data_IF_345399149197
#
_entry.id   IF_345399149197
#
_cell.length_a   1.000
_cell.length_b   1.000
_cell.length_c   1.000
_cell.angle_alpha   90.00
_cell.angle_beta   90.00
_cell.angle_gamma   90.00
#
_symmetry.space_group_name_H-M   'P 1'
#
loop_
_entity.id
_entity.type
_entity.pdbx_description
1 polymer ?
#
# COMPACT_ATOMS: atom_id res chain seq x y z
N UNK A 1 14.92 16.39 23.17
CA UNK A 1 15.89 15.87 21.96
C UNK A 1 14.61 15.18 21.25
N UNK A 2 14.92 15.17 20.12
CA UNK A 2 14.12 14.84 18.96
C UNK A 2 14.81 13.63 18.87
N UNK A 3 13.81 12.30 18.71
CA UNK A 3 14.66 11.01 17.70
C UNK A 3 15.11 11.38 16.85
N UNK A 4 16.51 11.92 16.14
CA UNK A 4 17.12 11.54 14.89
C UNK A 4 17.00 10.42 14.59
N UNK A 5 15.56 9.51 14.18
CA UNK A 5 16.31 7.94 13.48
C UNK A 5 16.49 8.74 11.47
N UNK A 6 17.86 8.12 11.67
CA UNK A 6 18.58 8.17 9.99
C UNK A 6 17.83 7.42 9.42
N UNK A 7 17.15 8.01 8.22
CA UNK A 7 15.83 7.13 7.82
C UNK A 7 17.06 6.87 6.12
N UNK A 8 18.26 6.67 6.21
CA UNK A 8 18.84 6.25 5.56
C UNK A 8 18.98 4.95 5.15
N UNK A 9 19.70 4.58 4.21
CA UNK A 9 20.07 2.91 3.42
C UNK A 9 19.79 1.37 4.41
N UNK A 10 20.52 2.02 5.66
CA UNK A 10 20.59 1.49 6.68
C UNK A 10 19.90 1.21 7.39
N UNK A 11 18.86 2.03 8.05
CA UNK A 11 17.57 1.91 8.38
C UNK A 11 16.86 0.89 7.62
N UNK A 12 16.85 1.32 6.15
CA UNK A 12 15.57 0.53 5.50
C UNK A 12 16.07 -0.90 5.76
N UNK A 13 17.42 -1.39 5.56
CA UNK A 13 17.89 -2.52 5.82
C UNK A 13 17.36 -3.07 6.95
N UNK A 14 17.86 -2.66 8.27
CA UNK A 14 17.22 -3.20 9.33
C UNK A 14 15.73 -3.23 9.53
N UNK A 15 14.86 -2.52 8.92
CA UNK A 15 13.25 -2.67 9.20
C UNK A 15 13.10 -3.66 8.33
N UNK A 16 14.04 -4.44 7.05
CA UNK A 16 13.91 -5.66 6.01
C UNK A 16 14.19 -6.49 7.34
N UNK A 17 15.53 -6.62 7.76
CA UNK A 17 15.88 -7.64 9.03
C UNK A 17 14.76 -7.88 9.38
N UNK A 18 13.87 -7.15 10.35
CA UNK A 18 13.26 -7.48 11.31
C UNK A 18 11.86 -8.39 10.90
N UNK A 19 11.42 -8.03 9.63
CA UNK A 19 10.40 -8.90 8.83
C UNK A 19 11.43 -10.37 8.65
N UNK A 20 12.44 -10.59 7.97
CA UNK A 20 12.86 -11.95 8.15
C UNK A 20 13.01 -12.40 9.26
N UNK A 21 13.49 -11.71 10.44
CA UNK A 21 13.65 -12.30 11.85
C UNK A 21 12.12 -12.70 12.42
N UNK A 22 10.74 -11.99 11.98
CA UNK A 22 9.68 -12.59 12.07
C UNK A 22 9.24 -13.76 10.96
N UNK A 23 9.49 -13.66 9.90
CA UNK A 23 9.19 -15.34 9.52
C UNK A 23 10.14 -16.07 9.60
N UNK A 24 11.15 -16.35 10.17
CA UNK A 24 11.95 -17.41 10.74
C UNK A 24 11.27 -17.82 12.21
N UNK A 25 11.38 -16.41 12.86
CA UNK A 25 11.32 -16.68 14.37
C UNK A 25 9.60 -15.95 15.05
N UNK A 26 9.00 -16.43 14.41
CA UNK A 26 7.26 -15.80 14.76
C UNK A 26 7.28 -15.05 16.49
N UNK A 27 7.44 -13.92 16.59
CA UNK A 27 6.99 -12.92 17.56
C UNK A 27 5.97 -11.87 17.95
N UNK A 28 4.78 -12.10 17.06
CA UNK A 28 3.55 -11.37 16.59
C UNK A 28 3.28 -9.96 17.68
N UNK A 29 3.13 -10.18 18.75
CA UNK A 29 3.04 -9.27 19.58
C UNK A 29 4.17 -8.42 20.07
N UNK A 30 5.80 -8.86 19.62
CA UNK A 30 7.05 -8.01 20.14
C UNK A 30 7.03 -6.87 18.44
N UNK A 31 6.63 -7.93 17.36
CA UNK A 31 6.97 -7.26 15.80
C UNK A 31 6.03 -6.23 15.91
N UNK A 32 4.22 -6.36 16.13
CA UNK A 32 3.81 -5.26 16.00
C UNK A 32 3.53 -4.02 16.75
N UNK A 33 4.43 -4.01 18.20
CA UNK A 33 4.65 -3.24 19.04
C UNK A 33 5.56 -2.20 18.61
N UNK A 34 6.78 -3.00 17.86
CA UNK A 34 7.73 -2.15 17.36
C UNK A 34 7.42 -1.02 15.98
N UNK A 35 6.71 -2.54 15.21
CA UNK A 35 5.91 -1.56 13.92
C UNK A 35 4.69 -0.29 14.56
N UNK A 36 4.02 -0.45 15.16
CA UNK A 36 3.45 0.63 16.08
C UNK A 36 3.87 1.79 16.54
N UNK A 37 5.42 1.82 17.29
CA UNK A 37 5.98 2.43 17.80
C UNK A 37 6.97 3.35 16.85
N UNK A 38 7.36 2.85 15.39
CA UNK A 38 8.25 3.35 14.40
C UNK A 38 7.26 4.33 13.71
N UNK A 39 6.06 3.94 13.90
CA UNK A 39 4.52 4.35 12.71
C UNK A 39 5.23 6.25 12.79
N UNK A 40 4.77 6.60 13.70
CA UNK A 40 4.56 8.21 13.74
C UNK A 40 6.06 8.85 13.09
N UNK A 41 7.15 8.20 13.47
CA UNK A 41 8.13 8.85 12.68
C UNK A 41 8.54 8.59 11.06
N UNK A 42 8.26 7.39 10.94
CA UNK A 42 8.19 6.84 9.06
C UNK A 42 7.10 7.87 8.85
N UNK A 43 5.92 8.14 9.57
CA UNK A 43 4.91 8.74 8.72
C UNK A 43 5.33 10.50 9.03
N UNK A 44 6.08 11.02 10.04
CA UNK A 44 6.61 12.27 9.68
C UNK A 44 7.54 12.42 8.55
N UNK A 45 8.26 11.45 8.51
CA UNK A 45 9.08 11.30 7.05
C UNK A 45 8.69 11.80 5.65
N UNK A 46 7.53 10.95 5.59
CA UNK A 46 7.02 10.89 4.49
C UNK A 46 5.91 11.84 4.47
N UNK A 47 5.95 12.67 5.68
CA UNK A 47 5.23 14.14 4.94
C UNK A 47 6.62 15.21 5.20
N UNK A 48 8.07 14.84 5.32
CA UNK A 48 9.08 15.80 5.00
C UNK A 48 9.14 15.61 3.67
N UNK A 49 9.05 14.82 2.95
CA UNK A 49 9.34 14.27 1.52
C UNK A 49 8.70 14.81 0.73
N UNK A 50 6.95 14.78 1.22
CA UNK A 50 6.16 15.41 0.47
C UNK A 50 6.06 16.90 0.89
N UNK A 51 6.96 17.34 1.14
CA UNK A 51 6.58 19.11 1.52
C UNK A 51 7.73 19.22 0.55
N UNK A 52 8.96 18.22 0.90
CA UNK A 52 9.90 19.06 -0.35
C UNK A 52 9.61 18.65 -1.73
N UNK A 53 9.18 17.76 -2.14
CA UNK A 53 8.64 17.37 -3.78
C UNK A 53 7.61 18.59 -3.58
N UNK A 54 6.40 18.99 -2.88
CA UNK A 54 5.86 20.33 -3.18
C UNK A 54 6.53 21.26 -3.41
N UNK A 55 7.43 21.52 -2.82
CA UNK A 55 8.61 23.03 -3.20
C UNK A 55 9.55 22.97 -4.28
N UNK A 56 9.30 21.72 -5.13
CA UNK A 56 9.91 21.66 -5.91
C UNK A 56 11.62 21.48 -5.88
N UNK A 57 12.04 21.16 -4.48
CA UNK A 57 12.98 20.42 -4.22
C UNK A 57 13.62 19.29 -4.64
N UNK A 58 14.71 19.48 -5.36
CA UNK A 58 15.13 17.79 -5.56
C UNK A 58 15.48 16.84 -4.53
N UNK A 59 15.02 16.05 -4.73
CA UNK A 59 15.27 14.92 -3.81
C UNK A 59 16.52 13.58 -4.91
N UNK A 60 17.41 13.70 -3.89
CA UNK A 60 18.33 13.22 -5.01
C UNK A 60 18.09 11.34 -5.15
N UNK A 61 18.56 11.14 -6.42
CA UNK A 61 18.14 9.39 -6.43
C UNK A 61 18.37 8.69 -5.68
N UNK A 62 19.40 8.79 -4.84
CA UNK A 62 20.00 7.54 -3.46
C UNK A 62 19.21 7.95 -2.66
N UNK A 63 18.56 9.27 -2.05
CA UNK A 63 17.12 9.17 -0.86
C UNK A 63 15.91 8.65 -1.21
N UNK A 64 15.70 9.16 -3.02
CA UNK A 64 14.73 8.74 -2.96
C UNK A 64 14.69 6.55 -2.97
N UNK A 65 15.48 6.54 -3.56
CA UNK A 65 15.95 4.76 -3.88
C UNK A 65 15.44 4.44 -1.89
N UNK A 66 16.33 4.47 -1.11
CA UNK A 66 16.16 4.27 0.15
C UNK A 66 14.73 4.52 0.89
N UNK A 67 14.62 5.17 0.28
CA UNK A 67 13.05 5.85 0.70
C UNK A 67 11.89 5.02 0.16
N UNK A 68 11.75 4.61 -0.68
CA UNK A 68 10.99 3.60 -1.46
C UNK A 68 11.54 2.47 -0.62
N UNK A 69 12.58 1.62 -0.56
CA UNK A 69 12.80 0.89 0.12
C UNK A 69 12.48 0.39 1.43
N UNK A 70 12.78 1.83 1.78
CA UNK A 70 12.23 1.98 3.88
C UNK A 70 10.62 1.61 3.63
N UNK A 71 9.93 1.93 2.92
CA UNK A 71 8.11 2.48 2.55
C UNK A 71 7.66 0.97 1.98
N UNK A 72 8.59 0.33 1.11
CA UNK A 72 7.99 -1.17 0.36
C UNK A 72 8.30 -2.25 2.26
N UNK A 73 9.83 -2.14 2.90
CA UNK A 73 9.59 -3.19 3.93
C UNK A 73 8.59 -3.31 4.81
N UNK A 74 8.69 -2.01 5.72
CA UNK A 74 7.77 -0.84 6.20
C UNK A 74 5.94 -1.25 6.33
N UNK A 75 5.74 -1.40 4.68
CA UNK A 75 4.66 -1.77 4.74
C UNK A 75 4.23 -3.58 4.24
N UNK A 76 5.69 -4.14 4.81
CA UNK A 76 5.67 -5.36 4.01
C UNK A 76 5.04 -5.83 2.70
N UNK A 77 5.67 -5.16 1.89
CA UNK A 77 5.38 -5.25 0.53
C UNK A 77 7.19 -5.81 0.10
N UNK A 78 7.55 -6.65 0.20
CA UNK A 78 8.89 -6.86 -0.03
C UNK A 78 9.27 -8.45 -0.54
N UNK A 79 10.14 -8.53 -1.34
CA UNK A 79 10.02 -9.85 -2.52
C UNK A 79 11.02 -11.00 -1.53
N UNK A 80 10.20 -10.55 -0.09
CA UNK A 80 10.66 -12.13 0.40
C UNK A 80 9.38 -13.12 0.43
N UNK A 81 8.81 -12.75 0.03
CA UNK A 81 6.79 -14.04 -0.29
C UNK A 81 7.39 -14.52 -1.08
N UNK A 82 6.93 -15.84 -0.60
CA UNK A 82 6.68 -16.32 -1.74
C UNK A 82 5.52 -16.37 -2.42
N UNK A 83 5.47 -16.48 -3.96
CA UNK A 83 4.33 -15.85 -5.41
C UNK A 83 3.46 -17.01 -4.66
N UNK A 84 3.00 -17.80 -4.15
CA UNK A 84 2.01 -18.38 -3.65
C UNK A 84 1.13 -18.20 -2.17
N UNK A 85 1.66 -17.04 -1.47
CA UNK A 85 1.59 -17.13 -0.06
C UNK A 85 0.51 -15.86 -0.20
N UNK A 86 -0.45 -16.14 0.26
CA UNK A 86 -1.78 -15.34 0.13
C UNK A 86 -2.08 -14.79 1.86
N UNK A 87 -1.40 -15.81 2.83
CA UNK A 87 -1.87 -15.08 3.82
C UNK A 87 0.13 -15.21 4.59
N UNK A 88 -0.16 -14.40 5.89
CA UNK A 88 1.24 -14.81 7.12
C UNK A 88 0.56 -14.59 8.09
N UNK A 89 1.13 -15.47 9.05
CA UNK A 89 0.41 -15.69 10.18
C UNK A 89 0.40 -14.33 11.47
N UNK A 90 1.83 -13.50 11.23
CA UNK A 90 2.03 -12.10 11.78
C UNK A 90 1.08 -10.97 11.04
N UNK A 91 0.40 -11.36 9.98
CA UNK A 91 -0.81 -10.90 9.40
C UNK A 91 -1.72 -10.79 9.28
N UNK A 92 -2.53 -10.28 10.55
CA UNK A 92 -4.31 -10.47 10.87
C UNK A 92 -5.09 -9.40 11.22
N UNK A 93 -6.62 -9.85 10.80
CA UNK A 93 -7.33 -8.80 10.49
C UNK A 93 -7.71 -7.14 11.60
N UNK A 94 -6.22 -7.32 12.83
CA UNK A 94 -6.35 -6.86 13.86
C UNK A 94 -5.56 -5.43 13.09
N UNK A 95 -4.71 -6.01 12.37
CA UNK A 95 -3.30 -5.08 11.77
C UNK A 95 -4.42 -3.83 10.92
N UNK A 96 -5.44 -4.51 9.90
CA UNK A 96 -6.39 -3.48 9.01
C UNK A 96 -6.23 -2.17 9.28
N UNK A 97 -6.67 -1.17 10.54
CA UNK A 97 -5.99 0.06 10.85
C UNK A 97 -4.66 0.37 10.44
N UNK A 98 -3.48 -0.15 10.36
CA UNK A 98 -2.15 -0.20 10.19
C UNK A 98 -2.54 0.50 8.79
N UNK A 99 -2.63 -0.09 7.36
CA UNK A 99 -2.82 0.15 6.61
C UNK A 99 -4.09 1.03 6.05
N UNK A 100 -4.92 1.34 7.43
CA UNK A 100 -6.08 2.21 6.83
C UNK A 100 -5.33 3.55 7.53
N UNK A 101 -4.93 3.63 8.28
CA UNK A 101 -3.67 4.75 8.92
C UNK A 101 -2.38 5.20 7.55
N UNK A 102 -2.17 4.36 6.55
CA UNK A 102 -0.93 4.61 5.72
C UNK A 102 -1.56 4.91 4.93
N UNK A 103 -2.46 4.15 3.97
CA UNK A 103 -3.45 4.97 3.21
C UNK A 103 -4.42 6.62 3.66
N UNK A 104 -5.01 6.91 4.63
CA UNK A 104 -4.97 8.35 4.82
C UNK A 104 -3.31 9.35 4.89
N UNK A 105 -2.50 8.79 5.64
CA UNK A 105 -1.50 9.88 6.30
C UNK A 105 -0.49 9.98 5.20
N UNK A 106 -0.29 8.64 4.55
CA UNK A 106 1.26 9.20 3.84
C UNK A 106 0.75 8.36 2.23
N UNK A 107 -0.33 8.31 2.16
CA UNK A 107 -1.08 7.84 0.48
C UNK A 107 -0.62 8.61 -0.75
N UNK A 108 0.15 10.07 -0.18
CA UNK A 108 0.58 10.71 -1.03
C UNK A 108 1.71 10.26 -2.08
N UNK A 109 2.51 9.36 -1.14
CA UNK A 109 3.86 8.41 -2.25
C UNK A 109 3.25 7.66 -3.25
N UNK A 110 3.65 7.71 -4.32
CA UNK A 110 3.64 6.34 -5.53
C UNK A 110 3.74 4.89 -4.62
N UNK A 111 4.81 4.75 -4.11
CA UNK A 111 5.10 3.47 -3.54
C UNK A 111 4.72 3.21 -2.46
N UNK A 112 3.73 3.98 -1.78
CA UNK A 112 2.68 3.28 -0.88
C UNK A 112 1.34 2.87 -1.48
N UNK A 113 0.94 3.57 -2.65
CA UNK A 113 -0.04 2.63 -3.88
C UNK A 113 0.57 1.55 -4.18
N UNK A 114 1.84 1.29 -4.47
CA UNK A 114 2.53 0.24 -4.84
C UNK A 114 2.47 -0.99 -3.69
N UNK A 115 2.85 -0.82 -2.54
CA UNK A 115 2.90 -1.81 -1.57
C UNK A 115 1.49 -1.98 -1.09
N UNK A 116 0.30 -1.28 -0.82
CA UNK A 116 -0.86 -1.36 -0.57
C UNK A 116 -1.30 -2.56 -1.68
N UNK A 117 -0.95 -2.21 -2.99
CA UNK A 117 -1.37 -3.48 -3.89
C UNK A 117 -1.21 -4.47 -3.85
N UNK A 118 0.20 -4.53 -3.80
CA UNK A 118 0.68 -5.36 -3.42
C UNK A 118 0.42 -6.31 -2.62
N UNK A 119 0.42 -5.99 -1.05
CA UNK A 119 0.66 -6.57 0.03
C UNK A 119 -1.51 -7.74 -0.45
N UNK A 120 -2.45 -6.66 -1.30
CA UNK A 120 -3.58 -7.62 -1.39
C UNK A 120 -3.72 -8.22 -2.31
N UNK A 121 -2.51 -8.87 -2.88
CA UNK A 121 -2.20 -9.99 -3.98
C UNK A 121 -1.66 -11.09 -3.59
N UNK A 122 -0.50 -10.63 -2.19
CA UNK A 122 0.39 -11.84 -1.68
C UNK A 122 0.14 -11.69 0.14
N UNK A 123 0.41 -11.82 0.87
CA UNK A 123 0.12 -12.48 2.27
C UNK A 123 -0.82 -11.67 2.99
N UNK A 124 -1.32 -11.10 2.71
CA UNK A 124 -2.70 -9.88 3.14
C UNK A 124 -3.61 -10.21 2.16
N UNK A 125 -3.52 -10.85 1.06
CA UNK A 125 -4.90 -11.70 0.01
C UNK A 125 -6.05 -11.82 0.88
N UNK A 126 -5.67 -13.23 1.85
CA UNK A 126 -7.25 -13.53 2.61
C UNK A 126 -7.42 -12.76 3.77
N UNK A 127 -6.61 -11.88 4.32
CA UNK A 127 -6.92 -11.23 5.47
C UNK A 127 -7.61 -10.00 5.05
N UNK A 128 -7.38 -9.50 3.99
CA UNK A 128 -7.85 -7.91 3.70
C UNK A 128 -8.41 -7.79 2.42
N UNK A 129 -8.73 -9.03 1.62
CA UNK A 129 -9.80 -9.27 0.26
C UNK A 129 -11.35 -8.06 0.71
N UNK A 130 -11.59 -7.77 1.76
CA UNK A 130 -12.65 -6.61 1.88
C UNK A 130 -12.07 -5.64 1.74
N UNK A 131 -11.29 -5.09 2.74
CA UNK A 131 -10.78 -3.77 3.38
C UNK A 131 -9.80 -3.30 2.13
N UNK A 132 -9.09 -4.03 1.37
CA UNK A 132 -8.23 -3.22 0.71
C UNK A 132 -8.51 -2.43 -0.58
N UNK A 133 -10.27 -2.42 -1.10
CA UNK A 133 -10.94 -1.31 -1.94
C UNK A 133 -10.89 -0.34 -1.01
N UNK A 134 -11.25 -0.34 0.41
CA UNK A 134 -11.49 1.13 0.60
C UNK A 134 -9.98 1.82 0.79
N UNK A 135 -8.68 1.58 1.01
CA UNK A 135 -7.47 1.63 1.55
C UNK A 135 -6.95 2.56 -0.48
N UNK A 136 -7.12 1.63 -1.06
CA UNK A 136 -6.83 2.20 -2.32
C UNK A 136 -7.89 3.08 -2.81
N UNK A 137 -9.04 3.41 -2.35
CA UNK A 137 -9.90 4.57 -2.79
C UNK A 137 -9.72 5.63 -1.87
N UNK A 138 -9.07 5.16 -0.45
CA UNK A 138 -8.89 6.79 0.30
C UNK A 138 -7.44 7.32 -0.46
N UNK A 139 -6.14 6.78 -0.77
CA UNK A 139 -5.13 6.68 -1.59
C UNK A 139 -5.24 7.74 -2.77
N UNK A 140 -6.06 6.93 -3.50
CA UNK A 140 -6.41 7.39 -5.32
C UNK A 140 -7.74 8.86 -4.85
N UNK A 141 -8.00 8.75 -4.22
CA UNK A 141 -9.19 9.99 -4.18
C UNK A 141 -8.44 11.15 -3.42
N UNK A 142 -7.86 11.02 -2.22
CA UNK A 142 -6.99 12.14 -1.96
C UNK A 142 -5.74 12.68 -2.59
N UNK A 143 -5.19 11.92 -3.29
CA UNK A 143 -4.05 11.91 -4.48
C UNK A 143 -4.54 11.96 -5.82
N UNK A 144 -4.89 13.30 -6.71
CA UNK A 144 -5.32 12.84 -7.88
C UNK A 144 -3.55 13.01 -8.57
N UNK A 145 -2.46 13.45 -7.95
CA UNK A 145 -1.71 13.54 -9.13
C UNK A 145 -1.06 11.96 -9.44
N UNK A 146 -1.43 11.07 -8.20
CA UNK A 146 -1.03 9.99 -9.04
C UNK A 146 -1.84 9.22 -10.38
N UNK A 147 -2.96 9.83 -10.90
CA UNK A 147 -2.91 9.47 -12.04
C UNK A 147 -2.13 10.03 -13.33
N UNK A 148 -1.18 11.00 -13.00
CA UNK A 148 -0.43 11.01 -13.70
C UNK A 148 1.61 11.04 -13.50
N UNK A 149 1.62 10.95 -11.62
CA UNK A 149 2.84 10.27 -11.51
C UNK A 149 3.40 9.20 -11.96
N UNK A 150 4.63 8.94 -12.12
CA UNK A 150 5.61 7.96 -12.61
C UNK A 150 5.20 6.67 -11.20
N UNK A 151 4.74 5.56 -11.63
CA UNK A 151 4.14 4.33 -10.59
C UNK A 151 5.16 3.25 -10.70
N UNK A 152 5.70 2.69 -9.61
CA UNK A 152 6.14 1.82 -9.38
C UNK A 152 5.64 0.72 -10.59
N UNK A 153 7.10 -0.33 -11.02
CA UNK A 153 6.57 -1.43 -12.17
C UNK A 153 5.83 -1.97 -11.26
N UNK A 154 4.56 -2.54 -11.89
CA UNK A 154 3.71 -3.42 -12.02
C UNK A 154 2.31 -2.87 -10.87
N UNK A 155 2.43 -1.83 -10.40
CA UNK A 155 1.66 -1.02 -9.12
C UNK A 155 0.29 -1.34 -10.22
N UNK A 156 -0.02 -0.78 -11.43
CA UNK A 156 -1.12 -0.79 -12.18
C UNK A 156 -1.88 -2.66 -12.22
N UNK A 157 -1.01 -3.40 -12.64
CA UNK A 157 -1.02 -5.02 -12.72
C UNK A 157 -1.83 -5.29 -11.07
N UNK A 158 -1.64 -5.23 -9.91
CA UNK A 158 -1.47 -5.18 -8.50
C UNK A 158 -2.96 -4.86 -8.19
N UNK A 159 -3.41 -3.66 -8.93
CA UNK A 159 -4.34 -2.67 -8.42
C UNK A 159 -5.95 -3.81 -9.28
N UNK A 160 -5.38 -4.14 -10.75
CA UNK A 160 -6.18 -4.74 -11.78
C UNK A 160 -6.56 -5.93 -10.85
N UNK A 161 -5.38 -7.20 -10.47
CA UNK A 161 -5.81 -8.46 -9.74
C UNK A 161 -6.49 -8.34 -8.78
N UNK A 162 -6.48 -7.56 -8.05
CA UNK A 162 -7.10 -7.39 -6.83
C UNK A 162 -8.57 -6.83 -6.97
N UNK A 163 -8.78 -5.82 -7.95
CA UNK A 163 -9.91 -5.88 -8.25
C UNK A 163 -10.79 -6.72 -9.20
N UNK A 164 -10.21 -7.45 -10.15
CA UNK A 164 -10.92 -8.66 -10.49
C UNK A 164 -11.66 -9.71 -9.62
N UNK A 165 -10.45 -9.80 -8.63
CA UNK A 165 -10.92 -10.94 -7.91
C UNK A 165 -11.99 -10.44 -6.77
N UNK A 166 -12.19 -9.19 -6.27
CA UNK A 166 -13.05 -8.15 -5.69
C UNK A 166 -14.54 -8.49 -6.14
N UNK A 167 -14.50 -8.04 -7.57
CA UNK A 167 -15.87 -7.47 -8.39
C UNK A 167 -16.59 -9.25 -8.27
N UNK A 168 -15.68 -10.44 -8.76
CA UNK A 168 -16.16 -11.61 -8.81
C UNK A 168 -16.38 -12.43 -7.68
N UNK A 169 -16.56 -12.19 -6.80
CA UNK A 169 -16.35 -12.31 -5.02
C UNK A 169 -17.82 -11.41 -4.73
N UNK A 170 -17.68 -10.52 -4.92
CA UNK A 170 -18.74 -9.30 -4.17
C UNK A 170 -19.92 -8.91 -5.04
N UNK A 171 -20.20 -9.26 -6.32
CA UNK A 171 -20.83 -8.70 -7.34
C UNK A 171 -22.39 -8.76 -6.96
N UNK A 172 -22.91 -9.69 -6.04
CA UNK A 172 -24.62 -9.18 -5.01
C UNK A 172 -24.24 -7.92 -4.19
N UNK A 173 -23.22 -7.70 -3.75
CA UNK A 173 -22.83 -6.60 -2.94
C UNK A 173 -22.82 -5.47 -3.24
N UNK A 174 -21.97 -5.46 -4.44
CA UNK A 174 -21.79 -3.87 -5.57
C UNK A 174 -23.31 -3.65 -5.82
N UNK A 175 -24.04 -4.56 -6.39
CA UNK A 175 -25.78 -4.20 -6.88
C UNK A 175 -26.28 -3.31 -5.67
N UNK A 176 -26.03 -4.07 -4.23
CA UNK A 176 -26.86 -3.27 -3.29
C UNK A 176 -26.49 -2.38 -2.39
N UNK A 177 -24.88 -2.34 -2.36
CA UNK A 177 -24.62 -1.48 -1.26
C UNK A 177 -23.65 -0.05 -2.16
N UNK A 178 -24.59 0.93 -2.55
CA UNK A 178 -24.11 2.46 -2.62
C UNK A 178 -22.43 2.49 -2.64
N UNK A 179 -22.71 2.98 -0.87
CA UNK A 179 -21.13 3.15 -0.59
C UNK A 179 -20.13 2.02 -1.13
N UNK A 180 -20.07 0.84 -0.97
CA UNK A 180 -19.01 -0.12 -1.62
C UNK A 180 -18.79 0.44 -3.01
N UNK A 181 -19.70 0.40 -3.90
CA UNK A 181 -19.85 0.36 -5.41
C UNK A 181 -19.23 1.73 -5.79
N UNK A 182 -19.40 3.00 -4.85
CA UNK A 182 -18.68 4.01 -5.13
C UNK A 182 -17.13 4.40 -5.15
N UNK A 183 -16.70 3.03 -3.64
CA UNK A 183 -15.18 2.94 -3.74
C UNK A 183 -14.78 2.26 -4.49
N UNK A 184 -14.94 1.32 -4.91
CA UNK A 184 -14.89 0.46 -6.70
C UNK A 184 -14.55 1.25 -7.92
N UNK A 185 -15.71 1.96 -7.84
CA UNK A 185 -15.66 3.19 -9.32
C UNK A 185 -14.47 4.02 -9.27
N UNK A 186 -13.96 4.51 -8.00
CA UNK A 186 -13.22 5.55 -7.71
C UNK A 186 -11.50 4.67 -7.84
N UNK A 187 -11.65 3.68 -7.74
CA UNK A 187 -10.19 2.51 -8.30
C UNK A 187 -10.30 2.42 -10.03
N UNK A 188 -11.65 1.70 -10.44
CA UNK A 188 -12.00 1.86 -11.97
C UNK A 188 -11.55 2.57 -12.43
N UNK A 189 -12.13 3.73 -12.28
CA UNK A 189 -11.64 5.35 -12.91
C UNK A 189 -10.50 5.51 -12.85
N UNK A 190 -9.37 5.62 -11.72
CA UNK A 190 -7.92 5.42 -11.98
C UNK A 190 -7.54 4.84 -13.06
N UNK A 191 -8.13 3.72 -13.36
CA UNK A 191 -7.07 2.54 -13.71
C UNK A 191 -7.55 2.78 -15.05
N UNK A 192 -8.67 3.55 -15.77
CA UNK A 192 -9.21 3.71 -16.69
C UNK A 192 -8.64 4.67 -17.27
N UNK A 193 -8.48 6.23 -16.73
CA UNK A 193 -7.94 7.20 -16.71
C UNK A 193 -6.33 7.16 -16.96
N UNK A 194 -5.42 5.97 -16.15
CA UNK A 194 -3.88 5.61 -17.12
C UNK A 194 -3.82 4.40 -18.18
N UNK A 195 -5.26 3.87 -18.46
CA UNK A 195 -5.36 3.67 -20.38
C UNK A 195 -5.23 2.45 -19.86
N UNK A 196 -5.54 1.40 -18.43
CA UNK A 196 -5.67 0.61 -18.49
C UNK A 196 -7.37 -0.27 -19.23
N UNK A 197 -7.09 -1.21 -20.22
CA UNK A 197 -8.14 -1.73 -21.30
C UNK A 197 -9.08 -2.54 -20.11
N UNK A 198 -8.45 -3.62 -18.98
CA UNK A 198 -8.76 -4.36 -18.02
C UNK A 198 -9.37 -3.73 -17.57
N UNK A 199 -9.22 -3.04 -16.51
CA UNK A 199 -10.14 -1.72 -16.15
C UNK A 199 -11.09 -1.16 -16.45
N UNK A 200 -10.93 -0.62 -17.99
CA UNK A 200 -12.02 -0.39 -18.67
C UNK A 200 -13.47 -1.63 -18.52
N UNK A 201 -12.61 -2.73 -18.99
CA UNK A 201 -13.80 -3.60 -18.89
C UNK A 201 -14.62 -4.12 -17.48
N UNK A 202 -13.49 -3.98 -16.76
CA UNK A 202 -14.52 -4.29 -14.93
C UNK A 202 -15.12 -3.00 -14.58
N UNK A 203 -15.29 -2.19 -15.45
CA UNK A 203 -15.90 -0.31 -14.99
C UNK A 203 -17.26 -0.91 -16.00
N UNK A 204 -17.20 -1.40 -17.12
CA UNK A 204 -18.56 -1.40 -17.27
C UNK A 204 -19.69 -2.42 -17.04
N UNK A 205 -18.82 -3.74 -16.00
CA UNK A 205 -19.41 -4.31 -15.13
C UNK A 205 -20.09 -4.54 -14.41
N UNK A 206 -19.57 -3.13 -13.49
CA UNK A 206 -19.76 -2.73 -12.46
C UNK A 206 -20.73 -1.60 -12.60
N UNK A 207 -21.53 -0.66 -13.55
CA UNK A 207 -22.30 0.58 -13.74
C UNK A 207 -23.21 -0.01 -14.09
#
# INVERSE_FOLDING_TARGET
MMPCVSMDDTFATWIWEIVVCEVERPRYEAFWNLWNLLQPDIFRKCNEIKMMEKSGSEVYFVDRYAFDRLIKSYLLASEIWAENLTSWDSLKHENANFYRKAAVTIGYHPIVLYSIAYILNSIGKDTFSKEGVEWLSIIIKNNPHLKKADLPMNTQYYIEEYMSGLIKREKATLRREEHRRKQVLVVLDFLVERGSEVGFGMREDVV
#
